data_IF_025452677449
#
_entry.id   IF_025452677449
#
_cell.length_a   1.000
_cell.length_b   1.000
_cell.length_c   1.000
_cell.angle_alpha   90.00
_cell.angle_beta   90.00
_cell.angle_gamma   90.00
#
_symmetry.space_group_name_H-M   'P 1'
#
loop_
_entity.id
_entity.type
_entity.pdbx_description
1 polymer ?
#
# COMPACT_ATOMS: atom_id res chain seq x y z
N UNK A 1 -6.00 -23.89 67.98
CA UNK A 1 -5.14 -23.85 66.75
C UNK A 1 -5.92 -24.62 65.64
N UNK A 2 -5.74 -23.62 64.45
CA UNK A 2 -5.75 -23.99 63.07
C UNK A 2 -6.84 -25.57 62.53
N UNK A 3 -7.79 -25.39 61.10
CA UNK A 3 -7.65 -24.61 60.04
C UNK A 3 -8.93 -23.92 60.32
N UNK A 4 -8.42 -22.45 59.16
CA UNK A 4 -9.94 -22.15 58.39
C UNK A 4 -9.57 -22.91 56.76
N UNK A 5 -10.16 -23.55 56.30
CA UNK A 5 -10.65 -24.46 55.02
C UNK A 5 -11.04 -23.39 53.60
N UNK A 6 -10.25 -22.73 53.26
CA UNK A 6 -10.42 -21.91 52.22
C UNK A 6 -10.67 -22.63 50.64
N UNK A 7 -11.78 -23.06 50.69
CA UNK A 7 -12.57 -23.29 49.13
C UNK A 7 -12.32 -22.28 48.35
N UNK A 8 -11.22 -22.37 47.47
CA UNK A 8 -10.99 -21.42 46.77
C UNK A 8 -11.76 -21.96 45.20
N UNK A 9 -12.49 -21.81 44.95
CA UNK A 9 -13.54 -22.45 44.07
C UNK A 9 -12.78 -21.79 42.33
N UNK A 10 -12.58 -22.58 41.63
CA UNK A 10 -11.63 -22.70 40.11
C UNK A 10 -12.51 -21.54 39.10
N UNK A 11 -12.59 -20.41 39.12
CA UNK A 11 -12.92 -19.86 38.09
C UNK A 11 -11.86 -19.81 36.86
N UNK A 12 -12.57 -21.39 36.27
CA UNK A 12 -12.02 -21.20 34.71
C UNK A 12 -12.69 -20.20 34.22
N UNK A 13 -11.56 -19.10 33.96
CA UNK A 13 -11.38 -18.29 33.08
C UNK A 13 -10.63 -18.67 31.67
N UNK A 14 -11.81 -18.80 31.00
CA UNK A 14 -11.63 -19.07 29.33
C UNK A 14 -10.92 -17.94 29.21
N UNK A 15 -9.45 -17.66 29.27
CA UNK A 15 -8.65 -16.79 28.40
C UNK A 15 -8.60 -16.59 27.18
N UNK A 16 -9.57 -16.03 26.64
CA UNK A 16 -9.62 -15.82 24.85
C UNK A 16 -8.44 -15.00 25.42
N UNK A 17 -7.25 -15.97 24.23
CA UNK A 17 -5.66 -15.68 23.69
C UNK A 17 -5.84 -15.17 22.23
N UNK A 18 -6.42 -13.74 22.52
CA UNK A 18 -6.18 -12.69 21.35
C UNK A 18 -4.85 -12.95 20.43
N UNK A 19 -5.03 -13.57 19.86
CA UNK A 19 -3.40 -13.81 18.99
C UNK A 19 -3.63 -12.89 18.16
N UNK A 20 -2.39 -11.79 18.92
CA UNK A 20 -2.41 -10.18 17.99
C UNK A 20 -0.96 -10.68 16.57
N UNK A 21 -1.61 -11.26 15.79
CA UNK A 21 -0.79 -11.50 14.09
C UNK A 21 -0.02 -10.07 14.40
N UNK A 22 1.27 -10.01 14.89
CA UNK A 22 1.87 -9.08 13.89
C UNK A 22 2.03 -9.20 12.55
N UNK A 23 1.23 -8.20 12.36
CA UNK A 23 2.06 -7.55 10.62
C UNK A 23 3.19 -7.08 10.33
N UNK A 24 3.63 -7.71 9.56
CA UNK A 24 5.42 -7.31 9.53
C UNK A 24 5.12 -5.63 8.90
N UNK A 25 6.25 -5.57 8.94
CA UNK A 25 6.24 -3.56 8.59
C UNK A 25 6.14 -3.35 7.20
N UNK A 26 5.30 -2.73 6.91
CA UNK A 26 4.93 -2.38 5.28
C UNK A 26 5.37 -1.04 5.17
N UNK A 27 5.58 -0.81 3.41
CA UNK A 27 5.75 0.32 3.46
C UNK A 27 5.01 0.65 2.05
N UNK A 28 4.47 2.12 1.92
CA UNK A 28 4.12 2.52 0.48
C UNK A 28 5.00 2.89 -0.06
N UNK A 29 4.67 2.19 -1.56
CA UNK A 29 5.55 2.97 -2.97
C UNK A 29 4.85 3.66 -3.68
N UNK A 30 5.52 4.38 -4.67
CA UNK A 30 4.92 5.04 -5.87
C UNK A 30 5.27 5.01 -6.78
N UNK A 31 4.79 5.02 -7.86
CA UNK A 31 5.68 5.69 -9.62
C UNK A 31 4.74 6.29 -10.54
N UNK A 32 4.76 6.77 -11.31
CA UNK A 32 4.42 7.98 -12.25
C UNK A 32 3.85 6.94 -12.65
N UNK A 33 2.39 6.80 -13.24
CA UNK A 33 1.83 6.34 -14.56
C UNK A 33 2.16 6.65 -15.88
N UNK A 34 2.25 7.95 -15.76
CA UNK A 34 3.12 8.68 -17.14
C UNK A 34 1.71 9.02 -18.17
N UNK A 35 0.33 9.13 -17.68
CA UNK A 35 -0.88 9.45 -18.43
C UNK A 35 -0.83 11.19 -18.54
N UNK A 36 -1.15 11.40 -19.71
CA UNK A 36 -1.54 12.48 -19.88
C UNK A 36 -2.70 13.39 -20.12
N UNK A 37 -2.79 14.48 -20.41
CA UNK A 37 -4.11 15.03 -20.57
C UNK A 37 -5.20 14.58 -21.63
N UNK A 38 -6.23 14.91 -21.71
CA UNK A 38 -7.43 14.14 -22.86
C UNK A 38 -7.28 12.80 -23.73
N UNK A 39 -6.30 12.20 -22.92
CA UNK A 39 -6.04 10.93 -23.30
C UNK A 39 -6.30 9.50 -21.80
N UNK A 40 -7.36 9.35 -21.79
CA UNK A 40 -8.21 8.50 -21.02
C UNK A 40 -7.33 7.45 -20.85
N UNK A 41 -6.89 6.64 -21.92
CA UNK A 41 -6.54 5.53 -21.87
C UNK A 41 -4.95 5.60 -21.67
N UNK A 42 -4.18 6.98 -21.52
CA UNK A 42 -3.25 6.60 -21.87
C UNK A 42 -2.55 6.60 -19.95
N UNK A 43 -0.75 6.41 -20.17
CA UNK A 43 -0.26 5.76 -18.46
C UNK A 43 -0.08 4.07 -18.65
N UNK A 44 0.74 3.61 -17.73
CA UNK A 44 0.60 2.67 -17.10
C UNK A 44 -0.25 1.97 -16.38
N UNK A 45 -1.26 0.79 -16.16
CA UNK A 45 -1.60 0.30 -15.14
C UNK A 45 -1.01 -0.38 -14.36
N UNK A 46 -1.81 0.24 -13.15
CA UNK A 46 -1.19 -0.74 -11.55
C UNK A 46 -0.89 -2.27 -11.75
N UNK A 47 -1.53 -3.15 -12.31
CA UNK A 47 -1.09 -4.49 -12.85
C UNK A 47 0.33 -4.90 -13.61
N UNK A 48 0.55 -3.36 -14.37
CA UNK A 48 1.70 -3.77 -15.07
C UNK A 48 3.34 -3.56 -14.28
N UNK A 49 2.64 -2.87 -13.45
CA UNK A 49 4.03 -2.27 -12.16
C UNK A 49 3.81 -3.11 -11.24
N UNK A 50 2.68 -3.44 -10.93
CA UNK A 50 2.77 -5.31 -9.93
C UNK A 50 3.49 -6.02 -9.97
N UNK A 51 3.21 -6.42 -11.67
CA UNK A 51 4.53 -7.43 -11.83
C UNK A 51 5.70 -7.26 -12.46
N UNK A 52 6.04 -5.63 -12.11
CA UNK A 52 7.75 -5.23 -12.06
C UNK A 52 7.99 -5.90 -10.86
N UNK A 53 6.92 -5.68 -10.03
CA UNK A 53 7.50 -5.72 -8.29
C UNK A 53 7.46 -7.55 -7.78
N UNK A 54 6.71 -7.90 -8.61
CA UNK A 54 6.98 -9.40 -8.52
C UNK A 54 8.11 -10.13 -9.49
N UNK A 55 8.00 -9.59 -10.50
CA UNK A 55 9.16 -10.43 -11.26
C UNK A 55 10.63 -9.80 -10.75
N UNK A 56 10.50 -8.82 -9.40
CA UNK A 56 11.51 -8.68 -8.98
C UNK A 56 11.73 -9.55 -7.50
N UNK A 57 10.40 -10.42 -7.17
CA UNK A 57 10.53 -11.21 -6.32
C UNK A 57 10.26 -10.51 -4.55
N UNK A 58 9.30 -9.05 -5.15
CA UNK A 58 8.30 -8.70 -3.91
C UNK A 58 6.91 -8.63 -4.12
N UNK A 59 6.91 -9.23 -2.82
CA UNK A 59 5.88 -9.05 -2.35
C UNK A 59 4.44 -8.17 -2.44
N UNK A 60 3.65 -7.97 -3.53
CA UNK A 60 2.78 -6.65 -3.42
C UNK A 60 1.29 -7.19 -1.86
N UNK A 61 1.41 -6.34 -1.42
CA UNK A 61 0.37 -6.42 -0.29
C UNK A 61 -1.28 -6.05 -0.31
N UNK A 62 -0.58 -4.70 -1.43
CA UNK A 62 -1.88 -4.17 -1.62
C UNK A 62 -1.47 -3.20 -3.08
N UNK A 63 -2.50 -2.65 -3.82
CA UNK A 63 -2.57 -2.02 -4.39
C UNK A 63 -3.75 -0.76 -4.66
N UNK A 64 -3.26 0.91 -4.87
CA UNK A 64 -3.76 1.76 -4.88
C UNK A 64 -3.25 2.52 -6.47
N UNK A 65 -4.59 3.62 -6.87
CA UNK A 65 -4.39 4.22 -8.07
C UNK A 65 -3.81 5.90 -6.71
N UNK A 66 -4.02 6.92 -7.69
CA UNK A 66 -3.98 8.04 -7.01
C UNK A 66 -3.24 9.08 -7.91
N UNK A 67 -3.31 10.47 -7.32
CA UNK A 67 -2.59 11.48 -7.92
C UNK A 67 -1.12 12.08 -7.26
N UNK A 68 -0.44 13.00 -7.78
CA UNK A 68 0.86 13.06 -6.93
C UNK A 68 0.44 14.38 -5.80
N UNK A 69 -0.49 15.10 -6.04
CA UNK A 69 -0.96 16.38 -5.04
C UNK A 69 -0.19 17.94 -5.73
N UNK A 70 0.58 17.46 -6.81
CA UNK A 70 1.03 18.76 -7.37
C UNK A 70 -0.77 19.68 -8.10
N UNK A 71 0.37 20.35 -8.99
CA UNK A 71 -0.56 21.28 -9.84
C UNK A 71 0.10 20.92 -11.22
N UNK A 72 -0.84 20.49 -12.14
CA UNK A 72 -0.73 20.15 -13.27
C UNK A 72 -1.56 21.54 -14.25
N UNK A 73 -0.56 21.43 -15.91
CA UNK A 73 -1.24 22.55 -16.56
C UNK A 73 -2.23 21.49 -17.47
N UNK A 74 -3.50 21.83 -17.56
CA UNK A 74 -4.65 21.55 -18.35
C UNK A 74 -4.66 21.25 -19.56
N UNK A 75 -3.45 20.90 -20.45
CA UNK A 75 -2.91 21.05 -21.64
C UNK A 75 -3.13 19.83 -21.95
N UNK A 76 -3.72 19.50 -23.43
CA UNK A 76 -3.41 18.54 -23.94
C UNK A 76 -2.18 18.10 -24.21
N UNK A 77 -1.85 16.23 -23.83
CA UNK A 77 -0.32 15.39 -23.76
C UNK A 77 0.67 15.95 -23.10
N UNK A 78 -0.12 17.33 -21.88
CA UNK A 78 0.71 17.17 -20.52
C UNK A 78 0.35 16.45 -19.79
N UNK A 79 1.64 16.09 -18.64
CA UNK A 79 1.49 14.99 -17.62
C UNK A 79 -0.14 15.26 -16.65
N UNK A 80 -0.55 14.43 -15.99
CA UNK A 80 -1.62 14.50 -15.41
C UNK A 80 -1.14 14.21 -13.72
N UNK A 81 -0.28 14.15 -13.64
CA UNK A 81 0.21 13.75 -11.86
C UNK A 81 -0.25 12.37 -11.45
N UNK A 82 -0.83 11.30 -12.39
CA UNK A 82 -1.13 9.84 -12.27
C UNK A 82 -0.32 9.24 -11.84
N UNK A 83 -0.48 8.32 -10.55
CA UNK A 83 0.55 8.04 -9.79
C UNK A 83 -0.18 6.18 -9.29
N UNK A 84 0.87 5.12 -9.52
CA UNK A 84 0.31 3.99 -8.78
C UNK A 84 0.80 3.76 -7.81
N UNK A 85 0.40 3.10 -6.71
CA UNK A 85 0.91 2.94 -5.32
C UNK A 85 0.61 1.16 -4.64
N UNK A 86 1.75 0.56 -4.42
CA UNK A 86 1.91 0.02 -3.91
C UNK A 86 1.96 0.03 -2.02
N UNK A 87 1.55 -1.05 -1.79
CA UNK A 87 2.30 -1.77 -0.04
C UNK A 87 2.67 -2.76 -0.23
N UNK A 88 4.06 -2.41 -0.16
CA UNK A 88 5.23 -3.86 -0.01
C UNK A 88 5.75 -3.89 1.60
N UNK A 89 5.94 -5.14 1.59
CA UNK A 89 7.06 -5.48 2.83
C UNK A 89 8.48 -4.41 3.05
N UNK A 90 8.68 -3.66 4.35
CA UNK A 90 9.40 -2.96 4.21
C UNK A 90 10.71 -3.02 4.38
N UNK A 91 11.25 -4.51 4.06
CA UNK A 91 12.59 -4.75 3.74
C UNK A 91 13.02 -5.19 2.40
N UNK A 92 11.82 -4.81 0.97
CA UNK A 92 11.44 -4.99 0.01
C UNK A 92 11.86 -3.10 -0.70
N UNK A 93 11.71 -2.50 0.68
CA UNK A 93 11.89 -0.91 0.01
C UNK A 93 13.53 -0.67 -0.88
N UNK A 94 14.20 -1.04 -0.31
CA UNK A 94 15.73 -0.44 -1.52
C UNK A 94 15.13 -1.11 -2.67
N UNK A 95 14.73 -2.31 -2.65
CA UNK A 95 14.94 -3.14 -4.15
C UNK A 95 13.97 -2.31 -5.04
N UNK A 96 12.34 -2.45 -4.24
CA UNK A 96 11.92 -1.06 -5.23
C UNK A 96 11.91 0.14 -5.45
N UNK A 97 13.15 0.90 -4.82
CA UNK A 97 13.08 2.62 -5.42
C UNK A 97 14.36 1.75 -6.90
N UNK A 98 14.99 0.88 -6.29
CA UNK A 98 15.97 0.41 -7.93
C UNK A 98 15.41 0.25 -8.97
N UNK A 99 13.91 -0.03 -9.08
CA UNK A 99 12.99 -0.11 -10.04
C UNK A 99 12.14 0.73 -10.65
N UNK A 100 12.66 1.84 -9.76
CA UNK A 100 12.16 3.59 -9.90
C UNK A 100 11.20 3.71 -9.32
N UNK A 101 10.32 2.95 -8.20
CA UNK A 101 9.56 3.39 -7.35
C UNK A 101 10.22 4.45 -6.21
N UNK A 102 9.35 5.45 -5.64
CA UNK A 102 9.90 6.33 -4.52
C UNK A 102 8.53 5.73 -3.56
N UNK A 103 9.51 6.58 -2.04
CA UNK A 103 8.62 6.19 -1.13
C UNK A 103 7.41 7.36 -1.13
N UNK A 104 5.95 6.63 -0.38
CA UNK A 104 4.95 7.53 -0.50
C UNK A 104 5.28 8.45 0.99
N UNK A 105 5.03 9.46 0.75
CA UNK A 105 5.44 10.56 1.84
C UNK A 105 4.07 11.03 2.59
N UNK A 106 3.62 11.13 3.32
CA UNK A 106 2.69 11.41 4.08
C UNK A 106 2.21 13.13 3.47
N UNK A 107 4.02 13.98 3.61
CA UNK A 107 3.87 15.30 3.68
C UNK A 107 4.00 15.69 1.90
N UNK A 108 3.88 14.85 1.22
CA UNK A 108 3.54 15.02 -0.61
C UNK A 108 2.84 15.98 -1.05
N UNK A 109 1.60 15.56 -0.28
CA UNK A 109 0.06 15.61 -0.72
C UNK A 109 -0.46 15.30 -1.40
N UNK A 110 0.34 13.87 -2.03
CA UNK A 110 -0.23 13.20 -2.88
C UNK A 110 -1.23 11.97 -2.08
N UNK A 111 -2.65 11.50 -2.85
CA UNK A 111 -3.55 10.87 -2.45
C UNK A 111 -4.06 9.81 -3.12
N UNK A 112 -4.38 9.16 -2.79
CA UNK A 112 -5.30 7.79 -3.16
C UNK A 112 -6.71 8.30 -3.59
N UNK A 113 -7.14 7.40 -4.91
CA UNK A 113 -7.93 8.05 -6.13
C UNK A 113 -8.05 6.69 -6.50
N UNK A 114 -9.57 6.33 -6.78
CA UNK A 114 -10.31 5.07 -7.65
C UNK A 114 -9.60 4.68 -8.41
N UNK A 115 -9.13 3.36 -8.93
CA UNK A 115 -8.30 3.28 -10.10
C UNK A 115 -9.19 3.22 -11.10
N UNK A 116 -8.58 3.92 -12.59
CA UNK A 116 -9.81 4.24 -13.77
C UNK A 116 -10.33 2.42 -13.67
N UNK A 117 -10.92 2.52 -14.34
CA UNK A 117 -11.85 0.80 -14.61
C UNK A 117 -11.36 0.83 -15.91
N UNK A 118 -11.21 2.17 -17.06
CA UNK A 118 -10.41 1.36 -18.26
C UNK A 118 -8.86 1.24 -18.27
N UNK A 119 -8.36 0.54 -16.95
CA UNK A 119 -6.99 0.43 -16.90
C UNK A 119 -6.77 -0.52 -16.28
N UNK A 120 -7.71 -0.99 -15.40
CA UNK A 120 -8.11 -2.65 -14.64
C UNK A 120 -8.38 -4.05 -15.55
N UNK A 121 -7.28 -4.14 -16.19
CA UNK A 121 -7.25 -5.77 -17.47
C UNK A 121 -7.49 -6.71 -16.29
#
# INVERSE_FOLDING_TARGET
>A
MRSLIFIITLFTFATAYTETASREPSVKVLKYRGAIQCDQKSGTPPEIMRNELVKAGIEVISVACGEDGRMHPMLCGTPTGAINIFEIPQKNAAQAFKLGFAKLDSSSGARETPCPAQLTQ
#
